data_IF_762183513007
#
_entry.id   IF_762183513007
#
_cell.length_a   1.000
_cell.length_b   1.000
_cell.length_c   1.000
_cell.angle_alpha   90.00
_cell.angle_beta   90.00
_cell.angle_gamma   90.00
#
_symmetry.space_group_name_H-M   'P 1'
#
loop_
_entity.id
_entity.type
_entity.pdbx_description
1 polymer ?
#
# COMPACT_ATOMS: atom_id res chain seq x y z
N UNK A 1 5.43 10.86 28.01
CA UNK A 1 4.31 11.53 28.23
C UNK A 1 2.90 10.98 28.13
N UNK A 2 2.46 11.30 28.76
CA UNK A 2 0.71 10.75 28.92
C UNK A 2 -0.03 11.25 28.06
N UNK A 3 -1.22 10.85 26.97
CA UNK A 3 -1.73 11.12 25.95
C UNK A 3 -2.37 11.74 27.20
N UNK A 4 -3.39 12.72 26.38
CA UNK A 4 -4.90 13.33 26.81
C UNK A 4 -5.71 12.70 27.02
N UNK A 5 -6.68 12.65 28.37
CA UNK A 5 -8.15 12.07 28.05
C UNK A 5 -9.40 11.64 26.44
N UNK A 6 -9.14 12.90 26.20
CA UNK A 6 -10.08 13.18 24.87
C UNK A 6 -9.20 12.13 24.03
N UNK A 7 -8.15 12.92 23.45
CA UNK A 7 -7.19 11.44 22.78
C UNK A 7 -7.30 10.41 22.43
N UNK A 8 -6.90 10.00 24.11
CA UNK A 8 -7.31 8.05 23.99
C UNK A 8 -8.63 8.04 24.30
N UNK A 9 -9.53 8.36 24.64
CA UNK A 9 -11.29 8.11 24.26
C UNK A 9 -11.38 7.86 22.90
N UNK A 10 -10.88 8.63 22.03
CA UNK A 10 -11.02 8.24 20.52
C UNK A 10 -10.09 7.52 19.79
N UNK A 11 -8.64 7.09 20.39
CA UNK A 11 -7.94 6.24 20.09
C UNK A 11 -8.24 4.27 20.07
N UNK A 12 -7.67 3.83 18.70
CA UNK A 12 -8.02 2.71 18.94
C UNK A 12 -7.65 1.39 20.12
N UNK A 13 -6.16 2.21 20.18
CA UNK A 13 -5.62 1.50 21.14
C UNK A 13 -6.07 2.80 22.43
N UNK A 14 -6.40 2.44 23.54
CA UNK A 14 -6.88 3.33 24.63
C UNK A 14 -6.18 3.46 25.83
N UNK A 15 -5.30 3.08 26.03
CA UNK A 15 -4.18 2.20 27.05
C UNK A 15 -3.03 1.97 26.44
N UNK A 16 -2.20 1.81 27.57
CA UNK A 16 -0.68 1.24 27.44
C UNK A 16 -1.03 0.08 27.92
N UNK A 17 -1.81 -0.74 29.10
CA UNK A 17 -2.31 -1.71 29.14
C UNK A 17 -2.65 -2.57 27.98
N UNK A 18 -3.40 -2.21 27.34
CA UNK A 18 -4.12 -2.65 25.86
C UNK A 18 -2.98 -2.89 24.76
N UNK A 19 -1.94 -1.73 24.52
CA UNK A 19 -0.89 -2.49 23.97
C UNK A 19 0.23 -3.27 24.13
N UNK A 20 0.20 -3.55 25.33
CA UNK A 20 1.22 -4.29 26.04
C UNK A 20 0.30 -5.98 25.77
N UNK A 21 -1.21 -6.04 26.01
CA UNK A 21 -1.86 -7.34 26.02
C UNK A 21 -1.80 -7.86 24.24
N UNK A 22 -1.79 -6.71 23.49
CA UNK A 22 -1.68 -6.68 21.94
C UNK A 22 -0.54 -7.45 21.77
N UNK A 23 0.48 -6.58 22.00
CA UNK A 23 1.68 -7.28 21.97
C UNK A 23 2.07 -8.68 22.47
N UNK A 24 2.22 -8.65 23.75
CA UNK A 24 2.07 -9.86 24.33
C UNK A 24 0.83 -11.40 23.53
N UNK A 25 0.03 -10.95 22.98
CA UNK A 25 -0.67 -12.24 22.24
C UNK A 25 -0.04 -12.24 20.80
N UNK A 26 0.83 -11.21 20.12
CA UNK A 26 1.68 -11.40 19.17
C UNK A 26 3.23 -12.17 19.56
N UNK A 27 3.55 -11.96 20.32
CA UNK A 27 4.40 -12.67 20.64
C UNK A 27 4.56 -14.24 21.14
N UNK A 28 3.19 -14.38 22.07
CA UNK A 28 2.67 -15.90 21.88
C UNK A 28 2.37 -16.80 21.51
N UNK A 29 1.75 -16.03 20.03
CA UNK A 29 1.01 -16.46 19.08
C UNK A 29 1.16 -15.96 17.96
N UNK A 30 2.14 -15.75 17.12
CA UNK A 30 2.05 -14.94 16.34
C UNK A 30 1.58 -15.69 15.18
N UNK A 31 0.93 -16.59 14.74
CA UNK A 31 0.19 -17.16 13.58
C UNK A 31 -1.05 -16.75 14.26
N UNK A 32 -1.53 -17.05 14.75
CA UNK A 32 -2.79 -16.56 15.69
C UNK A 32 -3.28 -15.38 15.66
N UNK A 33 -2.26 -14.26 16.04
CA UNK A 33 -2.09 -12.96 15.86
C UNK A 33 -2.28 -12.59 14.11
N UNK A 34 -1.24 -12.89 13.67
CA UNK A 34 -1.15 -12.27 12.30
C UNK A 34 -2.20 -12.91 11.55
N UNK A 35 -3.00 -13.87 11.48
CA UNK A 35 -4.03 -14.40 10.85
C UNK A 35 -5.67 -13.72 10.78
N UNK A 36 -5.36 -13.15 12.51
CA UNK A 36 -6.59 -12.23 12.86
C UNK A 36 -6.34 -10.91 11.89
N UNK A 37 -5.17 -10.17 11.39
CA UNK A 37 -5.24 -8.78 11.34
C UNK A 37 -5.63 -9.25 9.95
N UNK A 38 -4.39 -10.55 8.92
CA UNK A 38 -4.62 -10.30 7.32
C UNK A 38 -6.10 -10.83 7.21
N UNK A 39 -6.75 -11.75 8.17
CA UNK A 39 -8.41 -11.90 7.72
C UNK A 39 -9.15 -10.74 7.67
N UNK A 40 -8.76 -9.31 7.91
CA UNK A 40 -9.48 -8.26 8.14
C UNK A 40 -9.53 -7.74 6.28
N UNK A 41 -8.25 -8.34 5.83
CA UNK A 41 -8.19 -7.77 3.83
C UNK A 41 -8.87 -8.35 3.26
N UNK A 42 -9.17 -8.32 2.10
CA UNK A 42 -9.46 -9.28 0.95
C UNK A 42 -8.69 -10.20 0.27
N UNK A 43 -9.00 -11.59 0.17
CA UNK A 43 -7.88 -12.55 -0.39
C UNK A 43 -8.74 -12.71 -1.57
N UNK A 44 -8.64 -12.96 -3.08
CA UNK A 44 -8.62 -14.22 -3.58
C UNK A 44 -8.60 -15.23 -3.59
N UNK A 45 -7.60 -15.87 -2.53
CA UNK A 45 -7.35 -17.04 -2.51
C UNK A 45 -6.81 -17.18 -0.82
N UNK A 46 -7.28 -17.84 -0.16
CA UNK A 46 -6.76 -17.57 1.55
C UNK A 46 -5.21 -18.17 1.62
N UNK A 47 -4.65 -18.49 2.27
CA UNK A 47 -3.59 -18.74 2.37
C UNK A 47 -3.38 -20.11 3.49
N UNK A 48 -3.24 -20.85 3.40
CA UNK A 48 -3.43 -22.64 4.02
C UNK A 48 -1.82 -22.47 5.38
N UNK A 49 -0.97 -21.45 5.14
CA UNK A 49 -0.24 -21.15 6.02
C UNK A 49 0.09 -20.03 6.23
N UNK A 50 -0.03 -19.41 7.64
CA UNK A 50 0.56 -17.62 8.30
C UNK A 50 1.89 -17.89 7.78
N UNK A 51 2.79 -18.29 8.84
CA UNK A 51 4.54 -18.38 8.73
C UNK A 51 5.10 -19.77 8.03
N UNK A 52 6.09 -19.55 7.37
CA UNK A 52 7.15 -20.84 7.11
C UNK A 52 8.37 -19.84 7.98
N UNK A 53 9.28 -20.44 8.61
CA UNK A 53 10.33 -19.96 9.03
C UNK A 53 11.42 -20.74 8.74
N UNK A 54 12.29 -20.46 7.99
CA UNK A 54 13.48 -21.21 7.87
C UNK A 54 14.53 -20.55 7.62
N UNK A 55 15.76 -19.89 8.64
CA UNK A 55 16.32 -19.26 8.49
C UNK A 55 17.45 -19.55 7.61
N UNK A 56 18.01 -18.08 7.09
CA UNK A 56 17.15 -16.72 7.54
C UNK A 56 16.22 -16.55 7.08
N UNK A 57 15.58 -17.46 5.88
CA UNK A 57 13.97 -17.03 4.83
C UNK A 57 12.95 -16.92 5.77
N UNK A 58 11.97 -16.36 5.16
CA UNK A 58 10.63 -16.48 5.76
C UNK A 58 9.69 -16.42 4.42
N UNK A 59 8.15 -17.03 4.82
CA UNK A 59 7.15 -16.76 3.69
C UNK A 59 6.32 -16.73 4.34
N UNK A 60 5.26 -15.47 4.39
CA UNK A 60 4.21 -15.25 5.20
C UNK A 60 3.20 -15.56 4.09
N UNK A 61 2.27 -15.67 4.64
CA UNK A 61 0.66 -16.33 4.18
C UNK A 61 0.62 -16.97 2.57
N UNK A 62 1.34 -18.62 2.95
CA UNK A 62 1.93 -19.44 2.33
C UNK A 62 0.06 -19.77 1.15
N UNK A 63 0.97 -19.31 0.13
CA UNK A 63 -0.33 -19.98 -0.91
C UNK A 63 -1.63 -18.69 -0.68
N UNK A 64 -1.38 -17.98 -0.34
CA UNK A 64 -2.34 -16.83 -0.20
C UNK A 64 -2.41 -16.01 -1.39
N UNK A 65 -3.51 -15.44 -1.85
CA UNK A 65 -3.10 -14.57 -3.16
C UNK A 65 -4.25 -13.76 -2.84
N UNK A 66 -3.33 -12.39 -2.90
CA UNK A 66 -4.11 -10.34 -2.75
C UNK A 66 -3.51 -9.65 -3.50
N UNK A 67 -3.84 -9.01 -3.52
CA UNK A 67 -4.01 -7.58 -4.38
C UNK A 67 -4.03 -6.25 -3.65
N UNK A 68 -2.36 -5.47 -3.31
CA UNK A 68 -2.85 -4.51 -2.37
C UNK A 68 -3.86 -3.24 -2.92
N UNK A 69 -3.81 -2.78 -4.50
CA UNK A 69 -4.36 -2.01 -5.32
C UNK A 69 -5.74 -2.45 -5.22
N UNK A 70 -6.20 -3.76 -4.80
CA UNK A 70 -7.49 -3.92 -4.65
C UNK A 70 -8.03 -3.85 -3.28
N UNK A 71 -6.93 -4.04 -2.24
CA UNK A 71 -7.86 -3.50 -1.02
C UNK A 71 -7.15 -2.24 -0.59
N UNK A 72 -6.46 -1.27 -1.32
CA UNK A 72 -6.61 0.33 -1.32
C UNK A 72 -7.22 0.77 -2.04
N UNK A 73 -8.06 0.33 -2.83
CA UNK A 73 -8.73 1.41 -3.84
C UNK A 73 -10.05 0.70 -4.04
N UNK A 74 -9.91 -0.65 -4.65
CA UNK A 74 -11.71 -1.19 -5.48
C UNK A 74 -12.46 -1.39 -4.27
N UNK A 75 -12.16 -2.19 -3.33
CA UNK A 75 -13.07 -2.51 -2.25
C UNK A 75 -13.61 -1.11 -1.26
N UNK A 76 -12.77 -0.01 -1.51
CA UNK A 76 -13.38 1.36 -1.10
C UNK A 76 -14.44 2.03 -2.59
N UNK A 77 -14.27 1.78 -3.59
CA UNK A 77 -14.91 2.52 -4.60
C UNK A 77 -16.60 2.09 -4.96
N UNK A 78 -16.16 0.89 -4.27
CA UNK A 78 -17.66 0.23 -4.70
C UNK A 78 -18.57 0.25 -3.82
N UNK A 79 -18.35 1.02 -2.36
CA UNK A 79 -18.72 1.47 -0.74
C UNK A 79 -19.33 2.65 -0.61
N UNK A 80 -19.95 2.77 0.29
CA UNK A 80 -20.31 4.43 0.73
C UNK A 80 -18.95 5.44 0.72
N UNK A 81 -18.05 4.62 0.68
CA UNK A 81 -16.15 5.00 0.47
C UNK A 81 -16.29 6.31 -1.38
N UNK A 82 -17.03 5.99 -2.12
CA UNK A 82 -16.18 6.19 -3.22
C UNK A 82 -16.72 7.60 -3.12
N UNK A 83 -17.45 7.98 -2.75
CA UNK A 83 -17.56 9.64 -2.93
C UNK A 83 -16.49 10.22 -1.47
N UNK A 84 -15.65 9.75 -0.77
CA UNK A 84 -14.78 9.98 0.47
C UNK A 84 -13.71 10.28 -0.38
N UNK A 85 -12.76 11.67 0.00
CA UNK A 85 -11.74 12.34 -0.50
C UNK A 85 -10.62 10.75 -0.43
N UNK A 86 -10.04 10.30 -0.96
CA UNK A 86 -8.75 8.90 -0.95
C UNK A 86 -7.10 10.19 -0.84
N UNK A 87 -7.29 11.34 -2.01
CA UNK A 87 -6.13 11.99 -1.77
C UNK A 87 -6.45 13.50 -1.48
N UNK A 88 -5.99 14.33 -0.52
CA UNK A 88 -5.98 15.66 -0.05
C UNK A 88 -4.39 16.54 -0.55
N UNK A 89 -4.27 17.17 -1.72
CA UNK A 89 -2.88 17.29 -2.19
C UNK A 89 -3.02 18.93 -2.51
N UNK A 90 -1.88 19.95 -1.77
CA UNK A 90 -1.76 20.70 -1.68
C UNK A 90 -0.38 21.29 -2.16
N UNK A 91 -0.30 21.65 -3.39
CA UNK A 91 1.11 22.59 -4.01
C UNK A 91 1.83 23.53 -3.53
N UNK A 92 3.40 23.67 -3.82
CA UNK A 92 4.03 24.75 -2.94
C UNK A 92 3.36 25.96 -3.31
N UNK A 93 2.79 26.51 -4.45
CA UNK A 93 2.37 27.43 -4.22
C UNK A 93 0.67 27.85 -3.90
N UNK A 94 0.14 26.69 -3.81
CA UNK A 94 -0.91 26.85 -2.84
C UNK A 94 -2.16 26.19 -3.64
N UNK A 95 -2.31 25.69 -4.42
CA UNK A 95 -3.06 25.05 -5.35
C UNK A 95 -3.57 24.08 -4.66
N UNK A 96 -4.83 23.40 -4.63
CA UNK A 96 -5.59 22.55 -3.99
C UNK A 96 -6.09 21.95 -5.07
N UNK A 97 -6.19 20.40 -4.57
CA UNK A 97 -6.97 19.11 -5.44
C UNK A 97 -7.09 18.20 -4.29
N UNK A 98 -8.50 17.84 -4.49
CA UNK A 98 -9.30 16.76 -3.88
C UNK A 98 -9.75 15.53 -4.49
N UNK A 99 -9.26 14.32 -4.73
CA UNK A 99 -9.11 13.39 -5.73
C UNK A 99 -10.32 12.25 -4.91
N UNK A 100 -12.01 11.90 -5.16
CA UNK A 100 -12.62 10.92 -4.21
C UNK A 100 -12.27 9.36 -4.75
N UNK A 101 -12.67 8.62 -3.94
CA UNK A 101 -11.93 6.95 -4.18
C UNK A 101 -12.17 6.98 -5.89
N UNK A 102 -13.66 7.37 -6.10
CA UNK A 102 -14.12 6.71 -7.44
C UNK A 102 -12.88 7.40 -8.83
N UNK A 103 -12.63 8.50 -8.55
CA UNK A 103 -11.80 9.45 -9.31
C UNK A 103 -10.41 9.03 -9.41
N UNK A 104 -9.82 8.37 -8.26
CA UNK A 104 -8.21 7.97 -8.09
C UNK A 104 -8.86 6.11 -8.96
N UNK A 105 -9.90 5.55 -8.72
CA UNK A 105 -10.11 3.93 -9.21
C UNK A 105 -10.13 4.16 -10.75
N UNK A 106 -10.63 5.61 -11.09
CA UNK A 106 -10.62 5.70 -12.74
C UNK A 106 -9.23 6.16 -13.19
N UNK A 107 -8.45 6.89 -12.84
CA UNK A 107 -7.73 7.42 -13.24
C UNK A 107 -6.00 6.24 -13.31
N UNK A 108 -6.53 5.26 -11.94
CA UNK A 108 -5.57 4.20 -11.72
C UNK A 108 -5.61 3.38 -12.55
N UNK A 109 -6.74 2.84 -13.59
CA UNK A 109 -7.53 2.20 -14.03
C UNK A 109 -7.13 2.32 -15.58
N UNK A 110 -7.43 3.28 -16.12
CA UNK A 110 -6.62 4.17 -17.56
C UNK A 110 -4.93 4.41 -17.61
N UNK A 111 -4.40 4.45 -16.65
CA UNK A 111 -2.99 4.18 -16.68
C UNK A 111 -2.17 2.52 -16.49
N UNK A 112 -3.01 2.03 -15.77
CA UNK A 112 -3.00 0.60 -15.33
C UNK A 112 -3.00 0.03 -17.08
N UNK A 113 -4.05 0.65 -17.83
CA UNK A 113 -4.46 0.07 -19.14
C UNK A 113 -3.22 0.73 -20.26
N UNK A 114 -2.65 1.26 -20.17
CA UNK A 114 -1.86 2.26 -21.03
C UNK A 114 -0.52 1.75 -20.77
N UNK A 115 0.00 1.64 -19.57
CA UNK A 115 0.72 0.44 -19.17
C UNK A 115 0.65 -1.32 -19.78
N UNK A 116 -0.47 -1.30 -19.45
CA UNK A 116 -0.18 -2.77 -20.23
C UNK A 116 0.15 -2.83 -22.01
N UNK A 117 -0.98 -2.24 -22.56
CA UNK A 117 -0.36 -1.51 -23.67
C UNK A 117 0.74 -1.53 -24.29
N UNK A 118 1.37 -1.01 -23.63
CA UNK A 118 3.52 -1.31 -23.59
C UNK A 118 4.04 -2.24 -22.98
N UNK A 119 3.13 -2.86 -22.76
CA UNK A 119 4.16 -4.34 -22.47
C UNK A 119 4.50 -4.61 -21.28
N UNK A 120 3.91 -3.64 -20.32
CA UNK A 120 4.16 -4.26 -18.75
C UNK A 120 3.46 -4.82 -18.30
N UNK A 121 4.03 -6.44 -17.85
CA UNK A 121 3.16 -7.58 -17.13
C UNK A 121 3.85 -7.18 -15.85
N UNK A 122 3.04 -8.60 -15.25
CA UNK A 122 3.18 -8.83 -13.55
C UNK A 122 4.56 -9.29 -14.06
N UNK A 123 5.41 -9.08 -12.58
CA UNK A 123 6.62 -9.40 -12.57
C UNK A 123 7.98 -8.22 -13.03
N UNK A 124 7.50 -7.05 -13.74
CA UNK A 124 8.20 -6.35 -14.22
C UNK A 124 8.53 -5.12 -13.29
N UNK A 125 9.48 -4.31 -12.95
CA UNK A 125 9.61 -3.62 -12.43
C UNK A 125 9.48 -2.11 -13.19
N UNK A 126 8.35 -1.05 -12.37
CA UNK A 126 8.46 0.36 -12.88
C UNK A 126 9.56 1.29 -11.91
N UNK A 127 10.28 2.01 -12.86
CA UNK A 127 10.70 3.13 -12.02
C UNK A 127 9.80 3.99 -12.13
N UNK A 128 9.51 5.47 -10.98
CA UNK A 128 8.82 6.33 -11.06
C UNK A 128 9.67 7.44 -10.20
N UNK A 129 9.78 8.23 -11.39
CA UNK A 129 10.81 9.70 -10.61
C UNK A 129 9.71 10.58 -11.14
N UNK A 130 9.19 11.55 -10.24
CA UNK A 130 8.16 11.88 -9.86
C UNK A 130 7.92 13.24 -8.59
N UNK A 131 7.70 14.43 -8.75
CA UNK A 131 7.64 14.91 -7.37
C UNK A 131 6.67 14.70 -7.03
N UNK A 132 6.21 15.17 -5.68
CA UNK A 132 5.16 14.70 -4.63
C UNK A 132 3.77 15.77 -5.52
N UNK A 133 3.27 14.90 -6.53
CA UNK A 133 1.98 15.36 -6.99
C UNK A 133 0.86 13.80 -6.95
N UNK A 134 -0.57 14.50 -7.33
CA UNK A 134 -1.17 13.32 -7.13
C UNK A 134 -1.35 12.06 -8.14
N UNK A 135 -0.76 12.81 -9.00
CA UNK A 135 -0.35 11.33 -10.01
C UNK A 135 0.82 10.33 -9.34
N UNK A 136 1.31 10.98 -9.01
CA UNK A 136 2.56 9.66 -8.40
C UNK A 136 2.14 8.54 -7.50
N UNK A 137 0.80 8.75 -6.72
CA UNK A 137 -0.34 7.43 -6.12
C UNK A 137 -0.67 6.68 -7.09
N UNK A 138 -1.19 7.56 -8.19
CA UNK A 138 -1.83 7.09 -9.18
C UNK A 138 -0.78 5.93 -9.82
N UNK A 139 0.38 6.17 -9.72
CA UNK A 139 1.49 5.70 -10.84
C UNK A 139 1.83 4.44 -10.16
N UNK A 140 1.77 4.12 -8.62
CA UNK A 140 2.01 3.17 -7.83
C UNK A 140 0.85 2.32 -7.80
N UNK A 141 -0.25 2.31 -7.41
CA UNK A 141 -1.57 2.01 -8.12
C UNK A 141 -1.22 1.27 -8.90
N UNK A 142 -1.71 2.23 -10.04
CA UNK A 142 -1.85 1.06 -11.31
C UNK A 142 -0.59 0.12 -11.73
N UNK A 143 0.70 0.18 -11.47
CA UNK A 143 1.69 -1.01 -11.22
C UNK A 143 1.52 -2.23 -10.18
N UNK A 144 0.91 -1.67 -9.29
CA UNK A 144 0.66 -2.57 -8.36
C UNK A 144 -0.68 -3.62 -8.91
N UNK A 145 -1.68 -2.93 -9.75
CA UNK A 145 -2.77 -3.27 -9.58
C UNK A 145 -3.00 -4.72 -10.96
N UNK A 146 -1.66 -4.41 -11.95
CA UNK A 146 -1.20 -4.95 -12.97
C UNK A 146 -0.04 -6.10 -12.45
N UNK A 147 0.16 -6.44 -11.25
CA UNK A 147 1.03 -6.99 -10.54
C UNK A 147 2.58 -6.53 -10.71
N UNK A 148 3.11 -5.67 -11.40
CA UNK A 148 4.38 -4.65 -11.34
C UNK A 148 4.96 -4.35 -9.82
N UNK A 149 6.08 -4.35 -9.75
CA UNK A 149 7.03 -3.47 -8.53
C UNK A 149 7.28 -2.22 -8.90
N UNK A 150 6.98 -1.09 -8.17
CA UNK A 150 7.16 0.14 -8.33
C UNK A 150 8.74 0.13 -7.44
N UNK A 151 9.58 1.21 -8.00
CA UNK A 151 10.66 1.86 -7.40
C UNK A 151 10.49 3.36 -7.51
N UNK A 152 10.03 3.97 -6.02
CA UNK A 152 9.84 5.46 -6.33
C UNK A 152 11.23 5.99 -6.19
N UNK A 153 11.64 7.15 -7.14
CA UNK A 153 12.57 7.55 -6.74
C UNK A 153 12.56 8.92 -6.48
N UNK A 154 13.04 9.38 -5.78
CA UNK A 154 12.71 10.83 -4.80
C UNK A 154 12.90 12.14 -6.27
N UNK A 155 12.23 13.18 -6.48
CA UNK A 155 12.20 13.78 -7.26
C UNK A 155 13.53 14.49 -6.95
N UNK A 156 14.22 15.01 -5.86
CA UNK A 156 15.55 15.95 -5.79
C UNK A 156 16.64 14.90 -6.50
N UNK A 157 16.63 13.62 -6.97
CA UNK A 157 17.91 12.73 -6.78
C UNK A 157 18.38 13.57 -8.46
N UNK A 158 20.20 13.48 -8.43
CA UNK A 158 20.75 13.33 -9.65
C UNK A 158 20.79 12.22 -10.22
N UNK A 159 20.76 12.48 -11.63
CA UNK A 159 20.72 11.76 -12.60
C UNK A 159 21.70 10.65 -12.85
N UNK A 160 22.52 10.37 -11.90
CA UNK A 160 23.67 9.34 -11.61
C UNK A 160 22.43 9.02 -10.70
N UNK A 161 22.01 9.21 -9.59
CA UNK A 161 21.35 8.07 -8.47
C UNK A 161 20.26 7.18 -9.28
N UNK A 162 19.47 8.43 -10.09
CA UNK A 162 18.25 7.58 -11.01
C UNK A 162 18.63 6.79 -11.78
N UNK A 163 19.99 6.62 -12.33
CA UNK A 163 20.99 5.46 -13.43
C UNK A 163 20.86 4.18 -12.45
N UNK A 164 21.86 4.24 -11.33
CA UNK A 164 22.06 3.36 -10.62
C UNK A 164 20.80 2.68 -9.88
N UNK A 165 19.41 3.65 -9.68
CA UNK A 165 18.75 2.75 -9.02
C UNK A 165 17.58 1.92 -10.07
N UNK A 166 17.62 2.26 -11.24
CA UNK A 166 17.47 1.82 -12.36
C UNK A 166 17.80 0.71 -12.53
N UNK A 167 18.96 0.61 -12.71
CA UNK A 167 19.87 -0.69 -13.24
C UNK A 167 19.75 -1.66 -11.87
N UNK A 168 20.27 -1.19 -10.58
CA UNK A 168 19.67 -2.24 -9.53
C UNK A 168 18.26 -2.96 -9.69
N UNK A 169 17.41 -2.02 -9.72
CA UNK A 169 15.96 -2.79 -9.79
C UNK A 169 15.19 -3.12 -11.43
N UNK A 170 16.59 -3.57 -12.15
CA UNK A 170 16.34 -4.06 -13.57
C UNK A 170 14.81 -3.59 -13.80
N UNK A 171 14.29 -2.09 -14.02
CA UNK A 171 13.29 -1.20 -14.23
C UNK A 171 13.49 -0.98 -15.61
#
# INVERSE_FOLDING_TARGET
>A
FKPSKDFSRGAHIKSFKEYEKLYAQAAKNPDKYWASIASQYHWFKKWRKVLEWKEPHAKWFVGGKTNICHNALDVHSTTWRRNKAAIIWEGEPGDQRTITYAQLHIEVCKLANAMKKRGVTKGDTVAIYMGMVPELPVAMLACTRIGAAHSVVFGGFTSQSLRDRINDAEA
#
